data_IF_836819003691
#
_entry.id   IF_836819003691
#
_cell.length_a   1.000
_cell.length_b   1.000
_cell.length_c   1.000
_cell.angle_alpha   90.00
_cell.angle_beta   90.00
_cell.angle_gamma   90.00
#
_symmetry.space_group_name_H-M   'P 1'
#
loop_
_entity.id
_entity.type
_entity.pdbx_description
1 polymer ?
#
# COMPACT_ATOMS: atom_id res chain seq x y z
N UNK A 1 12.85 3.54 2.02
CA UNK A 1 11.63 3.37 1.51
C UNK A 1 10.90 4.43 2.50
N UNK A 2 10.08 5.65 2.29
CA UNK A 2 9.21 6.26 2.91
C UNK A 2 7.79 6.16 2.68
N UNK A 3 7.27 7.01 3.24
CA UNK A 3 5.82 7.21 3.10
C UNK A 3 5.34 7.94 1.32
N UNK A 4 6.23 9.21 1.19
CA UNK A 4 6.17 10.23 -0.43
C UNK A 4 6.31 8.99 -1.45
N UNK A 5 7.73 7.84 -1.28
CA UNK A 5 7.97 6.81 -1.90
C UNK A 5 6.41 5.64 -2.19
N UNK A 6 6.10 5.42 -1.22
CA UNK A 6 5.38 4.35 -0.78
C UNK A 6 3.51 4.94 -1.70
N UNK A 7 3.89 6.41 -1.41
CA UNK A 7 2.50 7.36 -2.36
C UNK A 7 2.51 7.29 -3.74
N UNK A 8 3.84 7.63 -4.18
CA UNK A 8 4.20 7.94 -5.83
C UNK A 8 3.81 6.22 -6.44
N UNK A 9 4.48 5.10 -5.56
CA UNK A 9 4.53 4.06 -6.08
C UNK A 9 2.59 3.38 -6.41
N UNK A 10 2.20 3.41 -5.25
CA UNK A 10 0.80 3.42 -4.77
C UNK A 10 -0.18 4.35 -6.19
N UNK A 11 0.13 5.50 -6.79
CA UNK A 11 -0.21 6.13 -7.62
C UNK A 11 0.26 5.59 -9.25
N UNK A 12 1.16 5.55 -9.49
CA UNK A 12 2.08 4.37 -10.94
C UNK A 12 1.43 3.59 -10.72
N UNK A 13 0.63 2.49 -9.88
CA UNK A 13 0.14 1.03 -9.78
C UNK A 13 -1.16 1.23 -9.95
N UNK A 14 -1.78 2.41 -10.21
CA UNK A 14 -3.36 2.84 -10.30
C UNK A 14 -4.37 2.78 -9.22
N UNK A 15 -3.92 2.76 -7.88
CA UNK A 15 -4.24 3.05 -6.81
C UNK A 15 -4.78 4.78 -6.99
N UNK A 16 -6.05 5.25 -6.88
CA UNK A 16 -6.59 6.56 -6.27
C UNK A 16 -6.34 7.03 -4.92
N UNK A 17 -6.45 7.92 -4.57
CA UNK A 17 -6.38 8.78 -3.77
C UNK A 17 -7.64 8.75 -2.85
N UNK A 18 -7.69 8.01 -1.68
CA UNK A 18 -9.07 8.32 -1.45
C UNK A 18 -9.41 8.85 0.41
N UNK A 19 -8.18 9.49 0.95
CA UNK A 19 -8.02 10.14 1.86
C UNK A 19 -6.55 10.45 2.25
N UNK A 20 -6.36 11.06 3.36
CA UNK A 20 -4.78 11.85 3.53
C UNK A 20 -4.24 10.50 3.75
N UNK A 21 -3.50 10.15 2.82
CA UNK A 21 -2.56 8.71 3.24
C UNK A 21 -3.40 7.76 2.59
N UNK A 22 -4.32 7.52 2.18
CA UNK A 22 -5.03 6.08 2.02
C UNK A 22 -5.69 6.09 0.31
N UNK A 23 -5.20 5.14 -0.13
CA UNK A 23 -4.92 4.83 -1.29
C UNK A 23 -5.62 3.39 -1.61
N UNK A 24 -6.84 3.26 -3.02
CA UNK A 24 -7.20 2.42 -3.18
C UNK A 24 -7.69 1.99 -4.31
N UNK A 25 -7.10 0.87 -4.96
CA UNK A 25 -7.20 0.02 -6.42
C UNK A 25 -8.90 -0.65 -6.25
N UNK A 26 -9.77 -0.57 -6.84
CA UNK A 26 -10.34 -2.08 -7.22
C UNK A 26 -10.23 -2.17 -8.37
N UNK A 27 -10.19 -3.84 -8.63
CA UNK A 27 -10.38 -4.46 -9.99
C UNK A 27 -11.15 -5.53 -9.87
N UNK A 28 -11.62 -6.80 -11.07
CA UNK A 28 -11.96 -7.53 -10.93
C UNK A 28 -11.64 -8.81 -9.97
N UNK A 29 -9.94 -9.00 -10.10
CA UNK A 29 -10.30 -9.86 -8.42
C UNK A 29 -10.42 -8.69 -7.20
N UNK A 30 -10.76 -7.72 -6.73
CA UNK A 30 -10.96 -7.41 -5.46
C UNK A 30 -10.52 -5.99 -5.27
N UNK A 31 -10.42 -5.44 -4.07
CA UNK A 31 -10.40 -3.90 -3.31
C UNK A 31 -8.94 -4.34 -2.76
N UNK A 32 -7.91 -3.62 -2.87
CA UNK A 32 -6.31 -3.53 -2.53
C UNK A 32 -6.64 -2.04 -1.91
N UNK A 33 -6.25 -1.69 -0.52
CA UNK A 33 -6.36 -0.37 0.25
C UNK A 33 -4.69 -0.22 0.80
N UNK A 34 -3.83 0.72 0.63
CA UNK A 34 -3.08 1.13 1.29
C UNK A 34 -3.03 2.48 2.43
N UNK A 35 -2.98 2.23 3.51
CA UNK A 35 -3.21 3.05 4.47
C UNK A 35 -1.24 3.50 4.73
N UNK A 36 -0.68 4.33 4.67
CA UNK A 36 0.07 5.41 4.82
C UNK A 36 -0.08 6.05 6.29
N UNK A 37 1.00 5.31 7.49
CA UNK A 37 1.12 6.09 8.38
C UNK A 37 2.55 6.73 8.85
N UNK A 38 2.51 7.16 9.68
CA UNK A 38 4.21 7.96 9.99
C UNK A 38 5.26 7.59 9.73
N UNK A 39 5.09 5.94 10.28
CA UNK A 39 6.28 5.34 10.50
C UNK A 39 6.59 4.34 9.15
N UNK A 40 5.46 4.19 9.01
CA UNK A 40 5.05 2.47 8.16
C UNK A 40 3.80 2.87 7.66
N UNK A 41 3.30 1.76 6.92
CA UNK A 41 2.32 1.15 6.17
C UNK A 41 1.79 0.09 6.49
N UNK A 42 0.21 -0.08 6.06
CA UNK A 42 -0.67 -1.34 5.91
C UNK A 42 -1.44 -1.30 4.82
N UNK A 43 -1.22 -2.64 4.19
CA UNK A 43 -1.65 -2.94 2.85
C UNK A 43 -2.73 -4.32 3.24
N UNK A 44 -4.07 -3.86 2.66
CA UNK A 44 -5.21 -4.62 3.44
C UNK A 44 -6.39 -5.03 1.79
N UNK A 45 -5.34 -6.34 1.87
CA UNK A 45 -6.16 -7.11 0.79
C UNK A 45 -7.10 -7.75 1.03
N UNK A 46 -8.49 -7.28 0.32
CA UNK A 46 -9.66 -7.94 0.12
C UNK A 46 -9.89 -8.92 -0.44
N UNK A 47 -9.10 -9.66 -1.45
CA UNK A 47 -9.48 -10.27 -2.92
C UNK A 47 -9.55 -11.19 -2.47
N UNK A 48 -9.15 -12.14 -1.67
CA UNK A 48 -9.57 -13.48 -1.39
C UNK A 48 -10.84 -13.50 -0.35
N UNK A 49 -12.09 -12.90 -0.37
CA UNK A 49 -12.82 -13.51 0.10
C UNK A 49 -12.97 -12.97 1.63
N UNK A 50 -13.71 -13.93 2.46
CA UNK A 50 -14.12 -13.08 3.65
C UNK A 50 -13.60 -12.47 4.70
N UNK A 51 -12.46 -12.70 4.42
CA UNK A 51 -11.82 -11.99 5.57
C UNK A 51 -10.05 -11.71 4.90
N UNK A 52 -9.88 -9.90 4.90
CA UNK A 52 -9.06 -9.44 4.23
C UNK A 52 -7.77 -10.04 5.02
N UNK A 53 -6.64 -10.10 3.78
CA UNK A 53 -5.27 -10.11 4.75
C UNK A 53 -4.43 -8.82 5.05
N UNK A 54 -3.68 -8.53 5.64
CA UNK A 54 -3.15 -7.37 6.62
C UNK A 54 -1.82 -7.76 6.56
N UNK A 55 -1.26 -6.81 6.05
CA UNK A 55 0.24 -6.79 5.97
C UNK A 55 0.66 -5.08 6.36
N UNK A 56 1.76 -5.06 7.13
CA UNK A 56 1.97 -4.18 7.69
C UNK A 56 3.79 -4.18 7.91
N UNK A 57 4.20 -3.43 7.14
CA UNK A 57 5.51 -2.79 7.83
C UNK A 57 6.23 -1.52 8.08
N UNK A 58 6.99 -1.27 8.63
CA UNK A 58 7.85 0.01 9.26
C UNK A 58 8.72 0.46 8.13
N UNK A 59 8.65 1.69 7.53
CA UNK A 59 9.54 2.12 6.77
C UNK A 59 10.98 1.68 6.94
N UNK A 60 11.55 1.86 8.22
CA UNK A 60 13.37 1.06 8.43
C UNK A 60 13.10 -0.14 7.79
N UNK A 61 12.49 -1.19 8.32
CA UNK A 61 12.78 -2.40 7.30
C UNK A 61 12.70 -3.26 6.14
N UNK A 62 12.16 -1.95 5.02
CA UNK A 62 11.70 -1.92 3.76
C UNK A 62 13.25 -1.56 3.24
N UNK A 63 14.01 -2.68 3.07
CA UNK A 63 15.16 -2.35 1.89
C UNK A 63 15.37 -2.61 1.03
N UNK A 64 15.49 -0.85 0.15
CA UNK A 64 15.16 -0.92 -1.37
C UNK A 64 16.17 -2.17 -1.89
N UNK A 65 15.94 -2.54 -2.95
CA UNK A 65 16.84 -3.65 -3.70
C UNK A 65 17.79 -2.73 -4.09
N UNK A 66 19.19 -2.87 -3.96
CA UNK A 66 20.43 -2.08 -4.13
C UNK A 66 20.27 -1.89 -5.59
N UNK A 67 20.12 -0.46 -6.13
CA UNK A 67 20.21 -0.78 -7.57
C UNK A 67 21.98 -1.01 -8.61
N UNK A 68 22.56 -2.49 -8.65
CA UNK A 68 23.32 -2.90 -8.62
C UNK A 68 23.16 -2.88 -10.97
#
# INVERSE_FOLDING_TARGET
MDADMIAAWAVENGYLQIGMGNYRRSDNEGVMTIEIKRMSYLLIDERQGSRPRLVSRLFKDMILPNAG
#
